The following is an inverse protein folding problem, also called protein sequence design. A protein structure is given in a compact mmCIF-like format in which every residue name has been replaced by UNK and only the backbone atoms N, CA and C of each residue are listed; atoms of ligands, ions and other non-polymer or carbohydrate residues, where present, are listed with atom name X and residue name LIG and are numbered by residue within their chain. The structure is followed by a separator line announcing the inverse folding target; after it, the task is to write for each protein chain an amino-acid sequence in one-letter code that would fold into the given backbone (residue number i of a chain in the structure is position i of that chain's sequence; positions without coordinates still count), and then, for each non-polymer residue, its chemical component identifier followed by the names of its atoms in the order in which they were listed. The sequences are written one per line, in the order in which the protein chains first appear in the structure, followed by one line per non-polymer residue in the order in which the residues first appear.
data_IF_846288419618
#
_entry.id   IF_846288419618
#
_cell.length_a   1.000
_cell.length_b   1.000
_cell.length_c   1.000
_cell.angle_alpha   90.00
_cell.angle_beta   90.00
_cell.angle_gamma   90.00
#
_symmetry.space_group_name_H-M   'P 1'
#
loop_
_entity.id
_entity.type
_entity.pdbx_description
1 polymer ?
#
# COMPACT_ATOMS: atom_id res chain seq x y z
N UNK A 1 -33.47 43.21 9.97
CA UNK A 1 -32.73 44.99 11.12
C UNK A 1 -33.39 44.01 12.22
N UNK A 2 -31.91 43.06 13.18
CA UNK A 2 -32.06 43.25 14.54
C UNK A 2 -30.95 42.64 14.97
N UNK A 3 -30.47 44.19 15.61
CA UNK A 3 -29.13 44.16 16.75
C UNK A 3 -29.40 43.24 17.58
N UNK A 4 -28.44 42.83 18.09
CA UNK A 4 -27.66 42.06 19.41
C UNK A 4 -26.70 42.58 19.46
N UNK A 5 -26.07 43.36 19.70
CA UNK A 5 -24.68 43.75 20.44
C UNK A 5 -24.39 42.89 21.59
N UNK A 6 -23.34 41.95 21.89
CA UNK A 6 -22.61 41.88 22.78
C UNK A 6 -21.38 41.89 22.93
N UNK A 7 -20.68 41.90 23.39
CA UNK A 7 -19.24 42.56 23.94
C UNK A 7 -18.11 41.28 23.00
N UNK A 8 -17.68 40.96 22.25
CA UNK A 8 -16.70 40.54 21.62
C UNK A 8 -15.30 40.23 21.99
N UNK A 9 -15.43 39.38 22.72
CA UNK A 9 -13.67 38.52 22.92
C UNK A 9 -14.51 37.03 22.93
N UNK A 10 -13.72 37.02 21.48
CA UNK A 10 -13.75 35.56 20.90
C UNK A 10 -12.78 36.00 19.81
N UNK A 11 -12.21 34.83 19.29
CA UNK A 11 -11.54 35.09 17.98
C UNK A 11 -13.09 34.76 16.75
N UNK A 12 -13.60 35.37 16.42
CA UNK A 12 -14.42 35.11 14.94
C UNK A 12 -13.49 34.25 14.14
N UNK A 13 -13.66 32.78 14.23
CA UNK A 13 -13.06 31.39 13.66
C UNK A 13 -13.42 31.85 12.32
N UNK A 14 -13.26 33.09 10.81
CA UNK A 14 -14.22 32.54 9.93
C UNK A 14 -14.11 31.15 8.78
N UNK A 15 -14.94 30.15 9.58
CA UNK A 15 -14.94 29.07 8.68
C UNK A 15 -15.62 29.75 7.84
N UNK A 16 -14.62 29.73 6.50
CA UNK A 16 -14.86 29.81 5.14
C UNK A 16 -15.98 29.00 4.83
N UNK A 17 -16.84 29.09 4.49
CA UNK A 17 -17.90 27.58 4.08
C UNK A 17 -17.51 27.15 2.88
N UNK A 18 -16.58 26.71 2.69
CA UNK A 18 -16.66 25.81 1.21
C UNK A 18 -17.48 24.90 1.51
N UNK A 19 -17.58 23.86 0.39
CA UNK A 19 -18.29 22.58 0.08
C UNK A 19 -18.74 21.75 1.23
N UNK A 20 -19.36 21.43 1.67
CA UNK A 20 -19.52 20.35 3.03
C UNK A 20 -18.49 18.87 2.14
N UNK A 21 -17.97 18.46 3.14
CA UNK A 21 -16.98 17.37 2.95
C UNK A 21 -17.86 15.99 2.62
N UNK A 22 -17.56 15.32 0.93
CA UNK A 22 -18.70 13.81 0.70
C UNK A 22 -18.30 13.27 1.62
N UNK A 23 -17.24 12.88 2.58
CA UNK A 23 -17.31 12.03 3.83
C UNK A 23 -16.66 12.25 5.16
N UNK A 24 -17.36 12.35 6.08
CA UNK A 24 -16.82 12.19 7.15
C UNK A 24 -15.92 11.12 8.08
N UNK A 25 -14.94 10.87 8.95
CA UNK A 25 -15.02 9.52 9.66
C UNK A 25 -14.55 10.32 10.66
N UNK A 26 -15.40 9.62 12.05
CA UNK A 26 -15.45 9.57 13.06
C UNK A 26 -14.93 8.43 13.96
N UNK A 27 -13.74 9.26 14.82
CA UNK A 27 -13.36 7.47 15.31
C UNK A 27 -13.75 7.64 17.08
N UNK A 28 -14.66 6.72 17.15
CA UNK A 28 -15.25 6.84 18.58
C UNK A 28 -14.23 5.71 19.60
N UNK A 29 -13.90 6.44 20.46
CA UNK A 29 -13.19 6.02 21.53
C UNK A 29 -14.42 5.72 22.48
N UNK A 30 -15.59 6.20 22.58
CA UNK A 30 -16.93 5.90 24.09
C UNK A 30 -17.56 5.42 23.49
N UNK A 31 -17.81 4.86 22.51
CA UNK A 31 -19.03 3.95 22.33
C UNK A 31 -20.24 4.75 22.00
N UNK A 32 -20.40 6.01 21.84
CA UNK A 32 -21.18 6.51 22.17
C UNK A 32 -21.90 7.70 21.08
N UNK A 33 -20.65 7.97 19.59
CA UNK A 33 -21.19 8.34 18.82
C UNK A 33 -22.28 8.29 17.82
N UNK A 34 -23.17 7.21 18.54
CA UNK A 34 -24.39 6.76 17.63
C UNK A 34 -25.76 6.99 17.68
N UNK A 35 -25.98 8.50 18.73
CA UNK A 35 -27.01 8.49 18.24
C UNK A 35 -27.18 10.32 18.58
N UNK A 36 -26.82 11.16 19.21
CA UNK A 36 -26.61 12.74 18.70
C UNK A 36 -26.04 13.26 18.01
N UNK A 37 -24.77 13.03 17.40
CA UNK A 37 -24.45 13.49 16.37
C UNK A 37 -24.61 13.01 15.36
N UNK A 38 -25.32 11.70 14.67
CA UNK A 38 -25.54 11.47 13.10
C UNK A 38 -26.65 12.39 13.42
N UNK A 39 -27.54 12.85 14.42
CA UNK A 39 -28.76 13.74 14.11
C UNK A 39 -28.21 15.15 13.37
N UNK A 40 -27.04 15.71 14.38
CA UNK A 40 -26.27 16.70 13.87
C UNK A 40 -25.85 16.60 12.89
N UNK A 41 -25.29 16.11 12.05
CA UNK A 41 -24.33 15.66 10.40
C UNK A 41 -25.59 14.99 9.52
N UNK A 42 -26.86 14.88 10.20
CA UNK A 42 -28.04 14.67 9.27
C UNK A 42 -28.64 16.23 9.02
N UNK A 43 -28.83 16.91 10.21
CA UNK A 43 -29.06 18.24 10.34
C UNK A 43 -28.21 19.21 9.29
N UNK A 44 -26.82 19.12 9.20
CA UNK A 44 -26.05 19.33 8.04
C UNK A 44 -25.97 19.47 6.63
N UNK A 45 -26.65 17.68 6.54
CA UNK A 45 -26.64 17.19 5.21
C UNK A 45 -25.63 16.83 4.65
N UNK A 46 -25.18 16.42 5.87
CA UNK A 46 -23.53 15.23 5.75
C UNK A 46 -24.00 13.98 4.38
N UNK A 47 -23.25 13.80 3.34
CA UNK A 47 -24.20 12.88 2.72
C UNK A 47 -23.69 11.67 2.95
N UNK A 48 -22.31 11.23 3.53
CA UNK A 48 -21.95 9.96 4.07
C UNK A 48 -20.50 10.40 5.40
N UNK A 49 -21.11 9.16 6.55
CA UNK A 49 -20.14 9.05 7.94
C UNK A 49 -19.61 8.03 7.78
N UNK A 50 -18.25 7.91 8.05
CA UNK A 50 -17.78 6.60 8.75
C UNK A 50 -17.44 6.62 10.09
N UNK A 51 -18.04 5.15 10.65
CA UNK A 51 -17.84 5.48 12.11
C UNK A 51 -17.15 4.28 12.21
N UNK A 52 -15.66 4.53 12.74
CA UNK A 52 -14.60 3.56 13.49
C UNK A 52 -14.89 3.57 14.75
N UNK A 53 -15.24 1.94 15.44
CA UNK A 53 -14.96 1.80 17.26
C UNK A 53 -13.67 1.76 17.65
N UNK A 54 -12.13 1.63 17.70
CA UNK A 54 -10.92 1.44 18.14
C UNK A 54 -11.69 0.36 18.83
N UNK A 55 -10.57 -1.21 18.65
CA UNK A 55 -10.92 -2.09 20.13
C UNK A 55 -9.10 -1.95 20.62
N UNK A 56 -9.54 -1.44 22.14
CA UNK A 56 -8.25 -1.98 22.95
C UNK A 56 -7.49 -2.97 22.81
N UNK A 57 -6.52 -2.74 22.79
CA UNK A 57 -5.15 -4.00 22.37
C UNK A 57 -5.64 -5.45 23.46
N UNK A 58 -6.31 -4.87 24.50
CA UNK A 58 -6.50 -5.62 25.83
C UNK A 58 -7.61 -6.36 26.21
N UNK A 59 -8.45 -5.96 25.16
CA UNK A 59 -9.71 -6.68 24.81
C UNK A 59 -9.92 -7.79 23.54
N UNK A 60 -10.46 -8.99 24.40
CA UNK A 60 -10.49 -9.91 23.49
C UNK A 60 -11.38 -9.68 22.18
N UNK A 61 -10.88 -10.84 20.90
CA UNK A 61 -11.43 -10.56 19.74
C UNK A 61 -13.21 -10.42 19.83
N UNK A 62 -13.61 -9.90 19.72
CA UNK A 62 -15.40 -10.58 19.31
C UNK A 62 -15.15 -11.40 18.71
N UNK A 63 -16.19 -12.25 18.99
CA UNK A 63 -16.90 -13.86 18.54
C UNK A 63 -17.76 -13.28 17.33
N UNK A 64 -18.24 -12.11 17.08
CA UNK A 64 -19.10 -11.85 15.81
C UNK A 64 -18.78 -11.54 14.56
N UNK A 65 -17.29 -11.69 14.62
CA UNK A 65 -16.29 -11.37 13.12
C UNK A 65 -16.78 -9.89 12.37
N UNK A 66 -17.19 -9.14 12.86
CA UNK A 66 -18.12 -8.01 12.56
C UNK A 66 -17.43 -6.95 12.71
N UNK A 67 -16.70 -6.28 11.80
CA UNK A 67 -16.02 -4.97 11.91
C UNK A 67 -16.28 -3.97 12.25
N UNK A 68 -15.97 -2.82 13.01
CA UNK A 68 -16.44 -1.90 13.85
C UNK A 68 -16.43 -0.72 13.05
N UNK A 69 -16.49 -0.81 11.84
CA UNK A 69 -15.91 -0.25 10.58
C UNK A 69 -17.54 0.29 10.70
N UNK A 70 -18.31 1.24 10.44
CA UNK A 70 -20.27 1.18 9.54
C UNK A 70 -19.88 2.25 9.02
N UNK A 71 -20.46 2.43 7.97
CA UNK A 71 -20.90 3.42 6.77
C UNK A 71 -22.10 3.55 7.14
N UNK A 72 -22.78 5.25 7.06
CA UNK A 72 -23.76 5.40 7.60
C UNK A 72 -24.04 6.28 6.14
N UNK A 73 -25.24 6.31 5.44
CA UNK A 73 -25.55 7.22 4.19
C UNK A 73 -26.47 8.09 4.64
N UNK A 74 -26.92 9.00 4.24
CA UNK A 74 -28.21 10.05 4.51
C UNK A 74 -29.07 9.96 3.74
N UNK A 75 -30.11 9.06 3.92
CA UNK A 75 -31.63 9.10 3.29
C UNK A 75 -32.62 10.15 3.88
N UNK A 76 -33.00 10.73 3.09
CA UNK A 76 -34.27 11.42 3.82
C UNK A 76 -33.55 12.28 5.13
N UNK A 77 -33.96 12.10 6.27
CA UNK A 77 -33.89 12.51 7.36
C UNK A 77 -32.88 12.30 8.18
N UNK A 78 -32.40 10.96 7.93
CA UNK A 78 -31.89 10.50 8.40
C UNK A 78 -30.74 9.52 8.22
N UNK A 79 -30.00 8.57 8.60
CA UNK A 79 -28.83 7.86 8.41
C UNK A 79 -28.97 6.01 8.36
N UNK A 80 -28.59 5.53 7.47
CA UNK A 80 -28.91 3.96 7.35
C UNK A 80 -27.77 3.31 7.36
N UNK A 81 -27.21 2.34 8.05
CA UNK A 81 -26.39 1.51 7.65
C UNK A 81 -25.64 1.22 6.61
N UNK A 82 -24.52 1.01 5.54
CA UNK A 82 -24.44 0.60 3.98
C UNK A 82 -23.18 -0.06 4.34
N UNK A 83 -23.08 -1.26 3.90
CA UNK A 83 -21.66 -2.30 3.18
C UNK A 83 -20.82 -1.33 2.44
N UNK A 84 -21.29 -0.58 2.09
CA UNK A 84 -20.38 0.50 0.64
C UNK A 84 -20.02 1.53 0.62
N UNK A 85 -19.22 1.86 -0.10
CA UNK A 85 -19.03 3.75 -0.11
C UNK A 85 -19.99 4.53 -1.04
N UNK A 86 -20.50 5.40 -1.02
CA UNK A 86 -21.17 6.36 -2.00
C UNK A 86 -19.96 7.56 -2.41
N UNK A 87 -19.50 7.81 -1.76
CA UNK A 87 -18.32 8.53 -1.99
C UNK A 87 -17.38 8.03 -2.74
N UNK A 88 -16.82 6.97 -2.26
CA UNK A 88 -15.54 5.76 -2.84
C UNK A 88 -16.44 4.94 -3.49
N UNK A 89 -17.39 5.05 -4.82
CA UNK A 89 -17.96 3.83 -5.02
C UNK A 89 -17.36 2.50 -4.99
N UNK A 90 -18.00 1.65 -4.55
CA UNK A 90 -17.64 0.12 -4.51
C UNK A 90 -16.45 -0.12 -3.45
N UNK A 91 -16.59 0.44 -2.66
CA UNK A 91 -15.02 0.36 -1.63
C UNK A 91 -16.00 0.25 0.03
N UNK A 92 -15.93 -1.27 0.29
CA UNK A 92 -16.27 -2.21 1.14
C UNK A 92 -15.84 -1.82 1.86
N UNK A 93 -16.95 -1.85 3.36
CA UNK A 93 -16.50 -1.08 4.74
C UNK A 93 -15.55 -2.17 5.93
N UNK A 94 -15.31 -3.63 5.28
CA UNK A 94 -14.46 -4.03 5.62
C UNK A 94 -13.09 -4.07 4.53
N UNK A 95 -13.21 -3.86 3.88
CA UNK A 95 -11.39 -2.88 3.13
C UNK A 95 -11.32 -1.79 3.73
N UNK A 96 -12.07 -0.83 3.89
CA UNK A 96 -11.95 0.51 4.62
C UNK A 96 -11.19 -0.03 5.62
N UNK A 97 -11.96 -0.78 6.82
CA UNK A 97 -11.56 -1.16 8.15
C UNK A 97 -10.17 -1.72 8.20
N UNK A 98 -10.06 -2.75 7.14
CA UNK A 98 -8.93 -2.79 7.10
C UNK A 98 -7.10 -2.26 6.26
N UNK A 99 -7.48 -1.23 5.60
CA UNK A 99 -6.64 0.11 4.97
C UNK A 99 -6.54 0.74 6.49
N UNK A 100 -7.65 0.71 7.17
CA UNK A 100 -6.82 2.15 8.40
C UNK A 100 -6.13 0.91 9.59
N UNK A 101 -6.58 -0.17 9.58
CA UNK A 101 -6.16 -1.00 11.00
C UNK A 101 -4.92 -1.80 10.75
N UNK A 102 -4.99 -2.25 9.67
CA UNK A 102 -4.25 -3.49 9.52
C UNK A 102 -2.60 -2.61 9.68
N UNK A 103 -1.18 -2.99 10.71
CA UNK A 103 -0.14 -2.65 10.92
C UNK A 103 0.97 -2.77 9.47
N UNK A 104 0.62 -4.26 8.91
CA UNK A 104 1.12 -4.04 7.24
C UNK A 104 0.15 -4.37 6.77
N UNK A 105 0.33 -3.57 5.83
CA UNK A 105 -0.84 -3.82 4.52
C UNK A 105 -0.53 -5.50 3.92
N UNK A 106 -2.00 -5.77 3.63
CA UNK A 106 -1.75 -7.15 3.07
C UNK A 106 -2.23 -6.74 1.86
N UNK A 107 -1.50 -7.61 0.69
CA UNK A 107 -1.60 -7.57 -0.82
C UNK A 107 -2.93 -7.29 -1.29
N UNK A 108 -3.82 -7.60 -0.70
CA UNK A 108 -5.35 -7.74 -0.83
C UNK A 108 -5.78 -6.19 -0.33
N UNK A 109 -4.96 -5.76 1.03
CA UNK A 109 -5.36 -3.96 1.29
C UNK A 109 -4.97 -3.49 0.18
N UNK A 110 -3.67 -3.41 -0.40
CA UNK A 110 -3.01 -2.67 -0.90
C UNK A 110 -3.99 -2.57 -2.30
N UNK A 111 -4.52 -3.77 -2.92
CA UNK A 111 -4.94 -4.41 -4.13
C UNK A 111 -6.48 -3.32 -4.17
N UNK A 112 -7.27 -3.18 -2.90
CA UNK A 112 -8.30 -2.92 -2.38
C UNK A 112 -7.74 -1.52 -2.90
N UNK A 113 -7.31 -0.58 -2.04
CA UNK A 113 -6.65 0.23 -2.06
C UNK A 113 -6.64 1.50 -3.59
N UNK A 114 -5.27 0.70 -4.45
CA UNK A 114 -5.00 0.42 -5.66
C UNK A 114 -6.36 0.85 -6.40
N UNK A 115 -7.23 -0.12 -6.17
CA UNK A 115 -8.29 0.05 -6.97
C UNK A 115 -9.40 1.10 -6.82
N UNK A 116 -9.60 1.32 -5.89
CA UNK A 116 -10.60 2.68 -5.64
C UNK A 116 -9.43 4.24 -5.84
N UNK A 117 -8.14 4.19 -5.67
CA UNK A 117 -7.58 5.57 -5.78
C UNK A 117 -7.48 5.60 -7.74
N UNK A 118 -6.76 4.49 -8.42
CA UNK A 118 -7.49 4.64 -9.42
C UNK A 118 -8.66 4.79 -10.19
N UNK A 119 -10.15 4.50 -9.50
CA UNK A 119 -11.26 5.01 -9.61
C UNK A 119 -11.48 6.52 -9.52
N UNK A 120 -11.15 7.12 -8.54
CA UNK A 120 -11.37 8.34 -8.11
C UNK A 120 -10.09 9.50 -9.25
N UNK A 121 -8.78 9.25 -9.35
CA UNK A 121 -8.41 9.57 -10.39
C UNK A 121 -8.71 9.77 -12.01
N UNK A 122 -10.01 8.72 -12.21
CA UNK A 122 -10.64 8.80 -13.34
C UNK A 122 -11.45 9.90 -13.17
N UNK A 123 -12.04 9.35 -12.36
CA UNK A 123 -13.31 10.21 -12.07
C UNK A 123 -12.39 12.31 -11.81
N UNK A 124 -11.96 12.42 -11.42
CA UNK A 124 -11.19 13.77 -11.13
C UNK A 124 -10.78 14.33 -12.21
N UNK A 125 -10.87 13.75 -13.52
CA UNK A 125 -9.59 13.86 -14.46
C UNK A 125 -8.30 13.98 -13.94
N UNK A 126 -7.52 13.65 -12.76
CA UNK A 126 -5.91 14.05 -12.20
C UNK A 126 -5.58 12.44 -12.99
N UNK A 127 -4.60 12.69 -14.08
CA UNK A 127 -4.13 11.55 -14.51
C UNK A 127 -2.85 11.01 -13.53
N UNK A 128 -2.72 9.37 -13.69
CA UNK A 128 -1.42 9.22 -12.91
C UNK A 128 0.43 9.78 -12.60
N UNK A 129 -0.10 10.92 -13.68
CA UNK A 129 1.05 11.41 -13.35
C UNK A 129 1.29 13.43 -12.58
N UNK A 130 -0.63 13.50 -12.47
CA UNK A 130 -0.93 14.55 -11.47
C UNK A 130 -1.08 14.25 -10.02
N UNK A 131 -1.15 12.80 -9.26
CA UNK A 131 -1.19 12.39 -8.25
C UNK A 131 0.25 11.95 -7.58
N UNK A 132 0.68 12.86 -6.62
CA UNK A 132 1.69 12.58 -5.93
C UNK A 132 1.76 11.33 -5.15
N UNK A 133 0.70 10.65 -4.53
CA UNK A 133 0.96 9.19 -4.23
C UNK A 133 1.24 8.02 -5.55
N UNK A 134 0.56 7.91 -6.75
CA UNK A 134 0.85 7.90 -7.44
C UNK A 134 2.37 7.36 -7.67
N UNK A 135 2.63 8.88 -7.77
CA UNK A 135 3.88 8.98 -8.36
C UNK A 135 5.09 8.21 -7.63
N UNK A 136 5.18 8.20 -6.45
CA UNK A 136 6.04 7.80 -5.50
C UNK A 136 5.91 6.22 -5.58
N UNK A 137 4.39 6.12 -5.53
CA UNK A 137 4.44 4.34 -5.66
C UNK A 137 4.98 3.41 -6.89
N UNK A 138 4.65 4.23 -7.75
CA UNK A 138 5.63 4.19 -8.92
C UNK A 138 7.07 4.20 -9.06
N UNK A 139 7.64 5.32 -8.47
CA UNK A 139 9.20 4.79 -8.31
C UNK A 139 9.65 3.67 -7.70
N UNK A 140 8.91 3.48 -6.49
CA UNK A 140 8.82 2.15 -5.84
C UNK A 140 8.28 0.48 -6.25
N UNK A 141 7.60 0.98 -7.02
CA UNK A 141 7.28 -0.34 -8.24
C UNK A 141 8.37 -0.67 -9.07
N UNK A 142 8.88 0.98 -10.01
CA UNK A 142 9.89 0.72 -10.83
C UNK A 142 11.15 0.46 -10.27
N UNK A 143 11.69 0.51 -9.05
CA UNK A 143 12.92 0.21 -8.42
C UNK A 143 12.58 -1.29 -7.97
N UNK A 144 11.79 -1.57 -7.23
CA UNK A 144 11.71 -3.53 -7.30
C UNK A 144 11.12 -4.33 -8.59
N UNK A 145 10.52 -3.23 -9.73
CA UNK A 145 10.88 -3.96 -11.05
C UNK A 145 12.10 -4.14 -11.66
N UNK A 146 13.19 -2.65 -11.23
CA UNK A 146 14.00 -2.97 -12.06
C UNK A 146 15.29 -3.90 -11.24
N UNK A 147 15.12 -4.15 -10.07
CA UNK A 147 15.99 -4.92 -9.07
C UNK A 147 15.35 -6.06 -9.57
N UNK A 148 14.19 -6.90 -9.40
CA UNK A 148 13.50 -8.23 -10.15
C UNK A 148 14.41 -8.46 -11.47
N UNK A 149 13.74 -7.17 -12.32
CA UNK A 149 14.39 -6.96 -13.96
C UNK A 149 15.93 -7.69 -14.28
N UNK A 150 16.55 -6.89 -13.00
CA UNK A 150 18.41 -7.25 -13.47
C UNK A 150 18.21 -8.37 -12.78
N UNK A 151 17.92 -8.96 -11.93
CA UNK A 151 18.24 -10.00 -11.20
C UNK A 151 17.60 -11.32 -12.26
N UNK A 152 16.49 -11.03 -12.69
CA UNK A 152 16.05 -12.23 -14.13
C UNK A 152 17.18 -12.28 -15.57
N UNK A 153 17.62 -10.88 -15.83
CA UNK A 153 18.52 -10.27 -16.86
C UNK A 153 19.53 -11.62 -16.31
N UNK A 154 20.05 -11.20 -15.26
CA UNK A 154 21.80 -11.77 -14.81
C UNK A 154 21.47 -13.22 -14.91
N UNK A 155 20.11 -13.57 -14.25
CA UNK A 155 20.06 -15.29 -14.18
C UNK A 155 20.15 -16.01 -15.56
N UNK A 156 20.02 -15.06 -16.62
CA UNK A 156 19.27 -15.50 -18.43
C UNK A 156 21.01 -15.85 -18.69
N UNK A 157 22.12 -13.93 -18.37
CA UNK A 157 23.13 -13.73 -18.73
C UNK A 157 23.96 -15.36 -18.76
N UNK A 158 24.09 -15.12 -17.27
CA UNK A 158 24.80 -16.90 -16.85
C UNK A 158 24.13 -18.26 -17.40
N UNK A 159 23.17 -18.16 -17.73
CA UNK A 159 22.51 -19.61 -18.37
C UNK A 159 22.75 -19.29 -19.45
N UNK A 160 23.11 -18.05 -20.48
CA UNK A 160 23.74 -18.20 -21.70
C UNK A 160 25.14 -18.24 -22.22
N UNK A 161 25.49 -18.03 -20.75
CA UNK A 161 27.60 -17.99 -21.15
C UNK A 161 27.55 -19.37 -20.72
N UNK A 162 26.94 -20.06 -19.88
CA UNK A 162 27.25 -21.73 -19.56
C UNK A 162 26.82 -22.66 -20.87
N UNK A 163 25.86 -22.12 -21.48
CA UNK A 163 25.46 -23.07 -22.60
C UNK A 163 25.58 -22.85 -23.87
N UNK A 164 26.19 -21.58 -24.04
CA UNK A 164 27.09 -20.89 -25.32
C UNK A 164 28.37 -21.70 -25.53
N UNK A 165 28.88 -22.57 -23.87
CA UNK A 165 30.32 -23.34 -23.96
C UNK A 165 30.14 -24.36 -23.79
N UNK A 166 28.58 -24.85 -24.02
CA UNK A 166 28.33 -26.51 -23.87
C UNK A 166 28.19 -26.88 -22.55
N UNK A 167 27.99 -26.22 -21.64
CA UNK A 167 28.21 -26.51 -20.14
C UNK A 167 26.87 -27.09 -19.71
N UNK A 168 26.52 -28.20 -19.20
CA UNK A 168 25.04 -28.43 -18.54
C UNK A 168 24.65 -28.03 -17.31
N UNK A 169 23.64 -27.15 -17.43
CA UNK A 169 22.43 -26.52 -16.40
C UNK A 169 22.41 -27.92 -15.17
N UNK A 170 23.05 -28.12 -14.46
CA UNK A 170 22.70 -29.32 -13.62
C UNK A 170 21.76 -28.42 -12.66
N UNK A 171 21.26 -29.55 -11.44
CA UNK A 171 19.77 -28.84 -10.56
C UNK A 171 20.95 -27.82 -9.65
N UNK A 172 22.39 -28.43 -9.30
CA UNK A 172 22.87 -27.45 -8.33
C UNK A 172 23.16 -25.41 -8.92
N UNK A 173 23.23 -26.06 -10.22
CA UNK A 173 23.73 -24.36 -10.76
C UNK A 173 22.53 -23.94 -10.66
N UNK A 174 20.95 -24.26 -10.82
CA UNK A 174 20.21 -23.94 -10.80
C UNK A 174 19.32 -23.83 -9.80
N UNK A 175 19.34 -24.52 -8.59
CA UNK A 175 19.32 -23.77 -7.24
C UNK A 175 20.22 -22.51 -7.09
N UNK A 176 21.84 -22.48 -7.45
CA UNK A 176 22.30 -21.46 -7.06
C UNK A 176 21.43 -20.01 -8.02
N UNK A 177 21.34 -20.16 -8.93
CA UNK A 177 20.73 -19.34 -10.05
C UNK A 177 19.44 -18.71 -9.09
N UNK A 178 18.26 -19.57 -8.50
CA UNK A 178 17.35 -19.17 -7.74
C UNK A 178 17.88 -18.69 -6.71
N UNK A 179 18.71 -18.31 -6.07
CA UNK A 179 19.47 -17.87 -4.56
C UNK A 179 19.78 -16.53 -4.94
N UNK A 180 20.07 -16.18 -6.25
CA UNK A 180 20.38 -15.16 -6.31
C UNK A 180 19.96 -13.68 -5.98
N UNK A 181 20.46 -13.05 -5.48
CA UNK A 181 20.31 -11.47 -4.61
C UNK A 181 20.64 -10.49 -4.80
N UNK A 182 19.71 -9.45 -4.94
CA UNK A 182 20.63 -8.18 -5.10
C UNK A 182 21.57 -7.77 -4.39
N UNK A 183 22.23 -8.35 -3.77
CA UNK A 183 23.56 -8.04 -3.33
C UNK A 183 24.70 -9.19 -3.63
N UNK A 184 24.18 -10.08 -4.58
CA UNK A 184 25.24 -10.59 -5.56
C UNK A 184 26.04 -9.66 -6.21
N UNK A 185 27.14 -9.92 -6.24
CA UNK A 185 27.92 -9.35 -7.31
C UNK A 185 27.83 -10.52 -9.05
N UNK A 186 26.76 -9.44 -9.73
CA UNK A 186 26.30 -10.14 -11.01
C UNK A 186 27.48 -10.43 -12.07
N UNK A 187 27.96 -9.00 -12.37
CA UNK A 187 29.25 -9.41 -12.87
C UNK A 187 30.33 -9.82 -12.73
N UNK A 188 31.06 -10.42 -11.81
CA UNK A 188 31.48 -11.57 -11.02
C UNK A 188 30.58 -12.83 -11.47
N UNK A 189 29.43 -13.08 -11.32
CA UNK A 189 28.97 -14.37 -11.55
C UNK A 189 28.86 -14.10 -12.97
N UNK A 190 29.05 -13.79 -13.83
CA UNK A 190 28.66 -13.86 -15.32
C UNK A 190 29.99 -13.66 -15.94
N UNK A 191 31.08 -13.34 -15.38
CA UNK A 191 32.85 -13.87 -14.97
C UNK A 191 32.87 -15.46 -14.90
N UNK A 192 32.49 -15.53 -13.99
CA UNK A 192 33.11 -16.96 -13.45
C UNK A 192 32.60 -18.02 -14.51
N UNK A 193 31.37 -17.61 -14.73
CA UNK A 193 30.25 -18.48 -15.98
C UNK A 193 30.98 -18.88 -17.42
N UNK A 194 31.71 -17.75 -17.69
CA UNK A 194 32.54 -17.32 -18.94
C UNK A 194 33.86 -18.27 -18.74
N UNK A 195 34.17 -18.04 -17.44
CA UNK A 195 36.08 -18.36 -17.29
C UNK A 195 35.99 -20.19 -16.87
N UNK A 196 34.34 -20.70 -16.29
CA UNK A 196 34.71 -21.58 -15.16
C UNK A 196 35.55 -23.11 -16.22
N UNK A 197 35.54 -24.02 -15.95
CA UNK A 197 35.86 -25.16 -16.95
C UNK A 197 34.81 -26.06 -16.92
N UNK A 198 33.99 -26.58 -15.85
CA UNK A 198 32.72 -27.05 -16.16
C UNK A 198 31.93 -26.82 -14.79
N UNK A 199 30.62 -26.92 -14.94
CA UNK A 199 29.35 -26.83 -13.46
C UNK A 199 30.36 -27.14 -12.45
N UNK A 200 30.97 -27.87 -12.04
CA UNK A 200 31.63 -27.79 -10.26
C UNK A 200 32.40 -26.47 -10.12
N UNK A 201 33.37 -26.28 -11.28
CA UNK A 201 33.77 -25.02 -11.05
C UNK A 201 33.54 -23.74 -10.96
N UNK A 202 32.27 -23.26 -11.91
CA UNK A 202 31.67 -22.61 -11.81
C UNK A 202 30.97 -22.00 -10.20
N UNK A 203 30.56 -23.01 -9.64
CA UNK A 203 29.85 -23.36 -8.22
C UNK A 203 31.32 -23.03 -7.32
N UNK A 204 32.16 -23.50 -7.23
CA UNK A 204 33.28 -23.31 -6.46
C UNK A 204 33.68 -21.70 -6.59
N UNK A 205 33.56 -20.65 -7.60
CA UNK A 205 34.02 -19.69 -7.87
C UNK A 205 33.42 -18.67 -7.59
N UNK A 206 31.71 -19.05 -7.78
CA UNK A 206 31.03 -18.10 -7.03
C UNK A 206 30.71 -18.44 -5.32
N UNK A 207 30.72 -19.39 -5.19
CA UNK A 207 31.31 -19.44 -3.33
C UNK A 207 32.14 -19.31 -2.65
N UNK A 208 33.27 -18.96 -3.59
CA UNK A 208 34.04 -18.00 -3.06
C UNK A 208 34.32 -16.93 -2.52
N UNK A 209 34.75 -16.52 -1.61
CA UNK A 209 34.58 -15.27 -0.84
C UNK A 209 35.57 -13.99 -2.15
N UNK A 210 35.21 -13.25 -2.27
CA UNK A 210 36.03 -12.14 -3.15
C UNK A 210 37.29 -12.39 -2.47
N UNK A 211 38.48 -12.54 -3.27
CA UNK A 211 40.06 -12.86 -3.37
C UNK A 211 40.18 -11.09 -3.28
N UNK A 212 40.52 -10.34 -2.45
CA UNK A 212 40.66 -8.86 -2.22
C UNK A 212 42.26 -8.60 -3.30
N UNK A 213 41.75 -7.52 -4.02
CA UNK A 213 43.53 -7.59 -4.93
C UNK A 213 44.75 -7.45 -4.31
N UNK A 214 44.92 -7.23 -3.10
CA UNK A 214 45.60 -6.39 -2.16
C UNK A 214 45.85 -6.99 -1.31
N UNK A 215 46.83 -8.21 -2.23
CA UNK A 215 48.21 -8.99 -1.48
C UNK A 215 49.10 -10.03 -2.51
N UNK A 216 50.19 -8.73 -3.18
CA UNK A 216 51.06 -9.57 -4.27
C UNK A 216 52.34 -8.45 -3.39
N UNK A 217 53.54 -9.28 -2.96
CA UNK A 217 54.30 -8.99 -2.16
C UNK A 217 55.39 -7.92 -3.19
#
# INVERSE_FOLDING_TARGET
MCRLTRPSFGKEIDVDIGPLPDVILEVDHTTDVRRRKLDVYASWGLPEVWAEVPEPVWMAPRTSGRPRFVIYLLEGDGYVESAVSRAFAGWRAAEIHRALNEERKSAETVAAVRRVGRRLGRATGTGPDDDRFLGAEREESRAEGRAEGALEMARSLVRQALQARDLAITPAVEAWLERLSATTDTNAAIGSAVECRDAEDFLRRVEAPPTSPDEAP
#
